data_IF_091569915556
#
_entry.id   IF_091569915556
#
_cell.length_a   1.000
_cell.length_b   1.000
_cell.length_c   1.000
_cell.angle_alpha   90.00
_cell.angle_beta   90.00
_cell.angle_gamma   90.00
#
_symmetry.space_group_name_H-M   'P 1'
#
loop_
_entity.id
_entity.type
_entity.pdbx_description
1 polymer ?
#
# COMPACT_ATOMS: atom_id res chain seq x y z
N UNK A 1 9.33 43.15 -55.30
CA UNK A 1 9.29 41.61 -55.03
C UNK A 1 10.16 40.68 -55.34
N UNK A 2 11.42 41.08 -56.06
CA UNK A 2 12.86 40.07 -55.27
C UNK A 2 13.02 40.11 -53.94
N UNK A 3 13.14 41.14 -53.46
CA UNK A 3 13.66 41.87 -52.30
C UNK A 3 12.94 41.34 -51.08
N UNK A 4 11.46 41.32 -51.64
CA UNK A 4 10.29 40.85 -49.95
C UNK A 4 10.86 38.82 -50.45
N UNK A 5 10.55 38.80 -51.20
CA UNK A 5 10.61 37.42 -51.04
C UNK A 5 12.24 36.42 -50.98
N UNK A 6 13.04 37.09 -51.02
CA UNK A 6 14.34 36.81 -50.49
C UNK A 6 14.60 37.17 -48.90
N UNK A 7 13.67 38.11 -48.39
CA UNK A 7 13.56 37.82 -47.01
C UNK A 7 13.12 36.72 -45.93
N UNK A 8 12.27 36.13 -46.72
CA UNK A 8 11.21 34.67 -46.07
C UNK A 8 12.06 33.33 -46.46
N UNK A 9 11.84 32.38 -46.02
CA UNK A 9 11.66 31.04 -46.14
C UNK A 9 10.61 30.06 -46.68
N UNK A 10 11.47 29.45 -47.70
CA UNK A 10 10.24 28.67 -48.47
C UNK A 10 8.63 28.55 -47.99
N UNK A 11 9.24 27.70 -47.16
CA UNK A 11 7.67 27.21 -46.04
C UNK A 11 7.17 28.19 -45.58
N UNK A 12 8.05 29.43 -45.11
CA UNK A 12 6.89 30.93 -44.69
C UNK A 12 5.94 31.57 -45.90
N UNK A 13 6.82 31.63 -47.69
CA UNK A 13 6.11 32.06 -48.64
C UNK A 13 5.30 31.00 -48.34
N UNK A 14 4.77 29.12 -48.51
CA UNK A 14 3.78 28.79 -48.51
C UNK A 14 2.93 28.80 -47.81
N UNK A 15 3.24 29.31 -46.65
CA UNK A 15 2.35 29.53 -45.92
C UNK A 15 1.22 30.59 -45.26
N UNK A 16 1.82 31.22 -45.72
CA UNK A 16 1.27 33.10 -45.50
C UNK A 16 1.31 33.97 -46.28
N UNK A 17 0.71 33.71 -48.07
CA UNK A 17 0.67 33.86 -48.82
C UNK A 17 -0.06 34.95 -48.81
N UNK A 18 -0.61 35.49 -48.45
CA UNK A 18 -1.91 36.64 -47.88
C UNK A 18 -1.24 37.91 -46.95
N UNK A 19 -0.54 37.55 -46.46
CA UNK A 19 0.76 38.69 -45.82
C UNK A 19 1.57 39.03 -46.76
N UNK A 20 2.03 37.65 -47.79
CA UNK A 20 3.10 38.35 -49.01
C UNK A 20 2.59 39.43 -49.84
N UNK A 21 1.34 39.33 -50.15
CA UNK A 21 0.48 39.67 -50.61
C UNK A 21 0.23 41.23 -50.53
N UNK A 22 0.13 41.34 -49.37
CA UNK A 22 -0.27 42.69 -48.65
C UNK A 22 1.24 43.73 -48.58
N UNK A 23 2.26 43.04 -48.10
CA UNK A 23 3.60 43.94 -48.39
C UNK A 23 4.03 44.04 -49.58
N UNK A 24 4.01 43.50 -50.65
CA UNK A 24 4.18 43.07 -52.15
C UNK A 24 3.39 44.82 -52.85
N UNK A 25 1.79 44.64 -52.40
CA UNK A 25 1.48 45.59 -52.65
C UNK A 25 1.83 46.80 -52.11
N UNK A 26 1.70 46.96 -51.13
CA UNK A 26 2.66 48.41 -49.66
C UNK A 26 3.63 48.81 -50.95
N UNK A 27 4.88 47.53 -51.06
CA UNK A 27 5.90 48.28 -51.84
C UNK A 27 5.71 48.83 -53.00
N UNK A 28 5.00 47.95 -54.15
CA UNK A 28 4.51 48.26 -55.14
C UNK A 28 3.88 49.88 -55.21
N UNK A 29 2.80 50.33 -54.46
CA UNK A 29 2.73 51.51 -54.39
C UNK A 29 3.34 52.39 -53.93
N UNK A 30 3.90 52.42 -53.35
CA UNK A 30 5.17 53.05 -52.85
C UNK A 30 6.14 53.76 -54.12
N UNK A 31 6.21 52.91 -54.72
CA UNK A 31 7.15 53.43 -55.88
C UNK A 31 6.28 53.79 -57.30
N UNK A 32 5.21 53.66 -57.14
CA UNK A 32 3.69 54.17 -58.41
C UNK A 32 3.51 55.38 -57.62
N UNK A 33 3.81 55.73 -56.73
CA UNK A 33 3.40 56.92 -56.38
C UNK A 33 3.35 58.13 -57.05
N UNK A 34 5.03 58.05 -57.45
CA UNK A 34 5.82 59.21 -58.41
C UNK A 34 4.87 59.02 -59.94
N UNK A 35 4.61 58.11 -60.21
CA UNK A 35 4.06 58.08 -61.90
C UNK A 35 2.13 57.82 -61.66
N UNK A 36 1.11 57.90 -60.64
CA UNK A 36 0.02 58.03 -60.56
C UNK A 36 -0.60 56.89 -60.72
N UNK A 37 -0.18 55.69 -61.04
CA UNK A 37 -1.03 55.02 -60.99
C UNK A 37 -0.73 53.55 -59.37
N UNK A 38 -1.86 53.60 -59.11
CA UNK A 38 -2.12 52.71 -58.00
C UNK A 38 -3.01 51.15 -58.26
N UNK A 39 -1.93 49.75 -57.52
CA UNK A 39 -2.12 48.93 -57.23
C UNK A 39 -3.06 48.08 -56.43
N UNK A 40 -4.52 47.67 -56.88
CA UNK A 40 -5.56 47.72 -55.98
C UNK A 40 -5.12 46.06 -55.79
N UNK A 41 -4.77 44.95 -56.21
CA UNK A 41 -4.61 43.85 -55.72
C UNK A 41 -3.62 43.29 -56.13
N UNK A 42 -2.78 42.66 -55.72
CA UNK A 42 -1.73 41.28 -56.05
C UNK A 42 -2.06 40.10 -55.46
N UNK A 43 -1.69 39.06 -56.53
CA UNK A 43 -1.69 37.57 -56.20
C UNK A 43 -1.01 36.61 -56.53
N UNK A 44 -0.23 36.23 -56.07
CA UNK A 44 0.90 35.48 -56.53
C UNK A 44 0.20 33.84 -56.96
N UNK A 45 0.06 33.64 -58.37
CA UNK A 45 -0.47 32.32 -58.68
C UNK A 45 0.29 31.28 -58.62
N UNK A 46 1.73 30.98 -59.06
CA UNK A 46 2.21 29.42 -58.82
C UNK A 46 3.93 30.02 -58.46
N UNK A 47 4.16 29.09 -57.81
CA UNK A 47 5.78 29.42 -57.17
C UNK A 47 6.64 27.90 -57.06
N UNK A 48 7.30 27.84 -58.23
CA UNK A 48 8.42 26.55 -58.58
C UNK A 48 9.66 26.41 -58.12
N UNK A 49 9.39 25.62 -57.20
CA UNK A 49 10.68 25.38 -56.17
C UNK A 49 11.27 24.27 -57.24
N UNK A 50 12.65 24.22 -57.10
CA UNK A 50 13.28 23.07 -57.31
C UNK A 50 12.98 21.54 -56.65
N UNK A 51 12.45 20.62 -57.54
CA UNK A 51 12.59 19.34 -56.76
C UNK A 51 13.52 18.51 -55.77
N UNK A 52 14.70 19.01 -55.70
CA UNK A 52 15.88 18.76 -54.66
C UNK A 52 15.05 19.33 -52.94
N UNK A 53 14.75 20.85 -53.25
CA UNK A 53 14.47 21.41 -51.99
C UNK A 53 13.65 21.17 -51.66
N UNK A 54 11.74 20.48 -52.32
CA UNK A 54 10.81 20.27 -51.77
C UNK A 54 10.77 18.59 -51.38
N UNK A 55 11.85 17.44 -51.64
CA UNK A 55 11.89 16.54 -51.30
C UNK A 55 12.84 16.45 -50.08
N UNK A 56 13.91 17.50 -49.80
CA UNK A 56 14.61 17.81 -48.67
C UNK A 56 13.87 18.71 -47.20
N UNK A 57 12.63 19.10 -48.00
CA UNK A 57 11.78 20.01 -46.66
C UNK A 57 10.88 18.42 -46.42
N UNK A 58 10.10 17.87 -47.64
CA UNK A 58 9.72 16.82 -47.21
C UNK A 58 9.92 16.03 -45.70
N UNK A 59 11.22 15.76 -45.93
CA UNK A 59 11.84 14.76 -45.03
C UNK A 59 12.52 15.52 -43.62
N UNK A 60 12.18 16.97 -43.61
CA UNK A 60 12.58 17.40 -42.55
C UNK A 60 11.46 17.14 -42.04
N UNK A 61 10.27 17.91 -42.42
CA UNK A 61 8.81 17.74 -41.62
C UNK A 61 8.66 16.22 -41.41
N UNK A 62 8.76 14.97 -41.97
CA UNK A 62 8.96 14.02 -41.55
C UNK A 62 9.56 13.34 -40.69
N UNK A 63 10.65 14.25 -40.27
CA UNK A 63 11.56 13.76 -39.24
C UNK A 63 11.09 14.27 -38.28
N UNK A 64 10.84 15.46 -38.21
CA UNK A 64 10.19 16.25 -37.09
C UNK A 64 8.63 15.69 -36.02
N UNK A 65 8.13 15.63 -37.53
CA UNK A 65 6.98 14.73 -37.13
C UNK A 65 7.26 13.50 -36.54
N UNK A 66 8.20 12.67 -36.71
CA UNK A 66 8.56 10.95 -36.30
C UNK A 66 9.33 12.01 -34.47
N UNK A 67 10.01 12.54 -34.83
CA UNK A 67 10.54 12.97 -33.48
C UNK A 67 9.46 13.15 -32.56
N UNK A 68 8.61 14.26 -32.66
CA UNK A 68 7.48 14.38 -31.74
C UNK A 68 6.82 13.37 -31.82
N UNK A 69 6.81 12.53 -32.52
CA UNK A 69 5.79 11.51 -32.38
C UNK A 69 6.25 10.42 -31.14
N UNK A 70 7.27 10.45 -31.04
CA UNK A 70 8.61 9.20 -30.32
C UNK A 70 8.22 9.83 -28.75
N UNK A 71 8.40 11.31 -29.04
CA UNK A 71 8.59 11.90 -27.30
C UNK A 71 7.62 11.91 -27.13
N UNK A 72 6.54 12.20 -27.51
CA UNK A 72 5.10 12.21 -26.89
C UNK A 72 4.89 10.84 -26.42
N UNK A 73 5.05 9.69 -27.03
CA UNK A 73 5.22 8.25 -26.71
C UNK A 73 5.80 7.33 -25.57
N UNK A 74 7.08 8.69 -25.57
CA UNK A 74 7.78 7.95 -24.62
C UNK A 74 7.31 8.89 -23.15
N UNK A 75 6.55 10.00 -23.16
CA UNK A 75 5.96 10.90 -22.44
C UNK A 75 4.96 9.99 -22.07
N UNK A 76 4.04 9.78 -22.92
CA UNK A 76 2.77 8.56 -22.21
C UNK A 76 2.85 7.28 -21.83
N UNK A 77 4.17 6.75 -21.96
CA UNK A 77 4.30 5.69 -21.70
C UNK A 77 5.48 5.93 -20.15
N UNK A 78 6.08 7.11 -19.62
CA UNK A 78 6.25 7.13 -18.29
C UNK A 78 5.67 7.50 -17.60
N UNK A 79 3.93 8.38 -18.01
CA UNK A 79 3.29 8.84 -17.43
C UNK A 79 2.29 7.74 -17.17
N UNK A 80 2.00 6.64 -18.05
CA UNK A 80 1.06 5.68 -17.81
C UNK A 80 1.63 4.75 -16.46
N UNK A 81 3.15 4.82 -16.49
CA UNK A 81 4.37 3.78 -15.45
C UNK A 81 3.81 4.68 -14.08
N UNK A 82 4.31 5.70 -14.06
CA UNK A 82 3.56 6.85 -12.72
C UNK A 82 2.39 6.56 -11.96
N UNK A 83 1.58 6.46 -13.00
CA UNK A 83 -0.14 6.16 -12.81
C UNK A 83 -0.18 5.16 -12.11
N UNK A 84 0.50 3.69 -12.57
CA UNK A 84 0.21 2.39 -12.14
C UNK A 84 0.89 1.90 -11.05
N UNK A 85 1.93 2.90 -10.72
CA UNK A 85 2.90 2.54 -9.71
C UNK A 85 2.09 3.64 -8.46
N UNK A 86 1.76 4.33 -8.64
CA UNK A 86 0.80 5.40 -7.65
C UNK A 86 -0.42 4.73 -7.16
N UNK A 87 -1.05 4.06 -8.38
CA UNK A 87 -2.33 3.37 -8.02
C UNK A 87 -1.97 2.49 -7.27
N UNK A 88 -1.05 1.70 -7.06
CA UNK A 88 -0.85 0.31 -6.73
C UNK A 88 -0.27 0.40 -4.91
N UNK A 89 0.94 1.66 -4.48
CA UNK A 89 1.05 2.22 -3.81
C UNK A 89 0.12 2.61 -3.19
N UNK A 90 -1.41 3.40 -3.52
CA UNK A 90 -2.33 3.45 -2.61
C UNK A 90 -3.06 2.57 -2.43
N UNK A 91 -3.68 1.51 -2.95
CA UNK A 91 -3.93 0.53 -3.24
C UNK A 91 -3.62 -0.52 -1.81
N UNK A 92 -2.28 -0.30 -1.74
CA UNK A 92 -1.66 -1.36 -0.59
C UNK A 92 -1.55 -0.25 0.55
N UNK A 93 -1.41 0.85 0.73
CA UNK A 93 -2.28 2.02 2.07
C UNK A 93 -3.61 1.51 2.74
N UNK A 94 -4.28 1.61 1.37
CA UNK A 94 -6.12 1.66 2.27
C UNK A 94 -6.38 0.51 2.04
N UNK A 95 -5.38 -0.47 1.83
CA UNK A 95 -5.27 -2.32 2.46
C UNK A 95 -5.07 -2.36 3.67
N UNK A 96 -3.76 -1.88 3.77
CA UNK A 96 -3.74 -2.04 5.45
C UNK A 96 -4.07 -1.09 6.40
N UNK A 97 -4.65 0.44 6.00
CA UNK A 97 -5.18 0.41 6.39
C UNK A 97 -6.84 -0.06 7.22
N UNK A 98 -7.35 -0.39 6.09
CA UNK A 98 -8.59 -1.34 5.86
C UNK A 98 -8.57 -2.25 6.71
N UNK A 99 -6.99 -2.80 7.00
CA UNK A 99 -7.09 -4.03 7.72
C UNK A 99 -6.97 -4.32 9.09
N UNK A 100 -6.11 -2.56 9.56
CA UNK A 100 -6.15 -2.03 11.42
C UNK A 100 -7.04 -1.98 11.55
N UNK A 101 -8.15 -1.04 10.80
CA UNK A 101 -9.73 -0.79 10.86
C UNK A 101 -10.60 -1.79 11.49
N UNK A 102 -10.46 -2.71 10.67
CA UNK A 102 -11.34 -3.73 10.85
C UNK A 102 -10.96 -4.56 12.17
N UNK A 103 -9.50 -5.31 12.62
CA UNK A 103 -9.08 -5.17 13.54
C UNK A 103 -9.55 -4.51 14.75
N UNK A 104 -9.67 -2.97 14.88
CA UNK A 104 -9.89 -2.37 15.94
C UNK A 104 -10.93 -2.51 16.26
N UNK A 105 -12.07 -2.26 14.71
CA UNK A 105 -13.40 -2.65 15.19
C UNK A 105 -14.54 -3.73 15.77
N UNK A 106 -13.28 -5.19 15.01
CA UNK A 106 -13.29 -6.25 15.39
C UNK A 106 -13.05 -6.43 16.93
N UNK A 107 -12.09 -5.95 17.69
CA UNK A 107 -11.37 -6.02 19.15
C UNK A 107 -12.75 -5.24 20.31
N UNK A 108 -13.00 -3.77 19.67
CA UNK A 108 -13.70 -3.44 20.20
C UNK A 108 -15.06 -3.53 20.25
N UNK A 109 -15.65 -4.79 19.14
CA UNK A 109 -17.57 -5.27 19.21
C UNK A 109 -17.07 -6.46 20.42
N UNK A 110 -16.22 -7.37 20.16
CA UNK A 110 -15.47 -8.01 21.25
C UNK A 110 -15.60 -8.15 22.15
N UNK A 111 -14.92 -6.58 22.90
CA UNK A 111 -15.16 -6.12 24.35
C UNK A 111 -16.26 -5.64 24.71
N UNK A 112 -17.00 -4.71 23.74
CA UNK A 112 -17.90 -4.15 24.05
C UNK A 112 -19.33 -5.67 24.47
N UNK A 113 -19.12 -6.76 23.09
CA UNK A 113 -20.01 -7.94 23.63
C UNK A 113 -20.09 -8.50 24.65
N UNK A 114 -18.38 -9.09 25.46
CA UNK A 114 -18.20 -9.17 27.07
C UNK A 114 -18.78 -8.38 28.12
N UNK A 115 -18.38 -6.80 28.02
CA UNK A 115 -18.99 -5.73 28.83
C UNK A 115 -20.51 -5.91 28.71
N UNK A 116 -21.32 -6.00 27.51
CA UNK A 116 -22.84 -5.95 27.74
C UNK A 116 -23.28 -7.65 28.66
N UNK A 117 -22.59 -8.57 27.85
CA UNK A 117 -22.39 -9.76 28.61
C UNK A 117 -22.29 -9.95 29.95
N UNK A 118 -21.49 -9.51 30.43
CA UNK A 118 -20.96 -9.30 32.22
C UNK A 118 -21.80 -8.47 32.94
N UNK A 119 -22.65 -7.67 32.63
CA UNK A 119 -23.29 -6.56 33.32
C UNK A 119 -25.27 -7.38 33.25
N UNK A 120 -24.94 -8.33 31.71
CA UNK A 120 -26.46 -8.81 31.82
C UNK A 120 -26.27 -9.60 32.94
N UNK A 121 -25.71 -10.64 33.12
CA UNK A 121 -24.73 -11.87 34.04
C UNK A 121 -24.97 -11.26 35.27
N UNK A 122 -24.22 -9.83 35.70
CA UNK A 122 -24.03 -9.18 37.07
C UNK A 122 -25.99 -9.38 37.70
N UNK A 123 -26.71 -8.69 36.99
CA UNK A 123 -28.29 -7.54 36.83
C UNK A 123 -28.56 -9.61 37.22
N UNK A 124 -28.50 -10.06 36.28
CA UNK A 124 -29.48 -11.96 36.91
C UNK A 124 -29.02 -11.87 38.11
N UNK A 125 -27.93 -12.15 38.31
CA UNK A 125 -27.08 -12.47 39.59
C UNK A 125 -28.00 -11.84 40.97
N UNK A 126 -27.73 -10.58 40.54
CA UNK A 126 -28.70 -9.27 41.89
C UNK A 126 -29.85 -9.73 42.09
N UNK A 127 -30.36 -10.04 40.58
CA UNK A 127 -31.89 -10.12 40.92
C UNK A 127 -32.52 -11.50 41.50
N UNK A 128 -31.48 -12.86 40.93
CA UNK A 128 -31.77 -14.05 42.11
C UNK A 128 -31.15 -13.81 43.69
N UNK A 129 -30.11 -12.89 43.45
CA UNK A 129 -30.07 -12.96 45.15
C UNK A 129 -30.97 -12.32 46.10
N UNK A 130 -31.64 -10.93 45.11
CA UNK A 130 -32.91 -10.35 46.12
C UNK A 130 -33.94 -11.39 46.67
N UNK A 131 -34.09 -11.89 45.10
CA UNK A 131 -35.31 -13.15 45.19
C UNK A 131 -35.35 -14.52 46.34
N UNK A 132 -33.67 -14.89 46.43
CA UNK A 132 -33.09 -15.47 47.89
C UNK A 132 -33.40 -14.82 48.91
N UNK A 133 -32.81 -13.24 48.93
CA UNK A 133 -33.34 -12.42 50.65
C UNK A 133 -34.63 -12.31 50.90
N UNK A 134 -35.82 -12.16 49.59
CA UNK A 134 -36.97 -12.20 49.78
C UNK A 134 -37.66 -13.19 50.48
N UNK A 135 -36.98 -14.47 50.19
CA UNK A 135 -37.24 -15.28 51.83
C UNK A 135 -38.43 -16.59 51.64
N UNK A 136 -38.18 -17.17 49.94
CA UNK A 136 -39.26 -17.93 49.87
C UNK A 136 -38.21 -19.69 49.98
N UNK A 137 -38.42 -20.17 50.81
CA UNK A 137 -38.41 -21.82 51.25
C UNK A 137 -38.22 -22.24 50.16
N UNK A 138 -38.67 -21.85 48.65
CA UNK A 138 -39.00 -22.69 47.34
C UNK A 138 -37.49 -21.92 46.67
N UNK A 139 -37.15 -20.80 46.80
CA UNK A 139 -35.93 -20.17 46.43
C UNK A 139 -34.44 -21.05 46.16
N UNK A 140 -34.11 -21.41 47.75
CA UNK A 140 -32.94 -22.59 47.80
C UNK A 140 -32.90 -24.08 46.85
N UNK A 141 -33.89 -24.15 46.60
CA UNK A 141 -34.29 -25.33 45.88
C UNK A 141 -34.13 -25.38 44.36
N UNK A 142 -34.73 -24.35 43.95
CA UNK A 142 -34.49 -23.57 42.34
C UNK A 142 -32.89 -23.39 42.54
N UNK A 143 -32.62 -22.50 43.27
CA UNK A 143 -31.00 -22.30 42.72
C UNK A 143 -29.82 -23.88 42.74
N UNK A 144 -30.55 -24.42 43.75
CA UNK A 144 -29.81 -25.89 43.53
C UNK A 144 -29.67 -26.89 42.69
N UNK A 145 -30.79 -26.86 42.22
CA UNK A 145 -31.62 -27.58 40.82
C UNK A 145 -30.72 -27.12 39.73
N UNK A 146 -30.72 -25.45 39.16
CA UNK A 146 -29.72 -25.12 38.45
C UNK A 146 -28.69 -25.31 38.59
N UNK A 147 -28.03 -25.26 39.40
CA UNK A 147 -26.66 -25.68 39.65
C UNK A 147 -25.81 -27.52 39.32
N UNK A 148 -27.23 -28.06 39.98
CA UNK A 148 -26.99 -28.97 39.18
C UNK A 148 -27.30 -29.61 37.68
N UNK A 149 -27.79 -28.50 37.34
CA UNK A 149 -28.53 -28.77 35.45
C UNK A 149 -27.00 -28.48 35.48
N UNK A 150 -26.27 -27.03 35.34
CA UNK A 150 -25.47 -26.35 34.74
C UNK A 150 -24.18 -27.12 34.90
N UNK A 151 -23.96 -28.46 36.10
CA UNK A 151 -22.96 -29.19 36.48
C UNK A 151 -23.25 -31.11 35.28
N UNK A 152 -24.38 -30.60 34.99
CA UNK A 152 -24.53 -32.18 34.14
C UNK A 152 -24.00 -31.37 33.16
N UNK A 153 -24.75 -30.22 32.25
CA UNK A 153 -24.12 -29.90 31.12
C UNK A 153 -22.79 -29.66 30.68
N UNK A 154 -21.98 -28.98 31.97
CA UNK A 154 -20.59 -28.91 32.05
C UNK A 154 -19.88 -30.55 32.02
N UNK A 155 -20.32 -31.11 32.50
CA UNK A 155 -19.98 -32.89 32.51
C UNK A 155 -20.18 -33.46 30.93
N UNK A 156 -21.44 -33.53 30.47
CA UNK A 156 -22.32 -33.70 29.22
C UNK A 156 -20.63 -33.25 28.32
N UNK A 157 -20.19 -31.76 28.41
CA UNK A 157 -19.40 -31.04 27.06
C UNK A 157 -18.09 -31.59 27.29
N UNK A 158 -18.13 -31.57 28.70
CA UNK A 158 -16.65 -32.94 28.40
C UNK A 158 -16.16 -33.91 28.29
N UNK A 159 -17.76 -34.86 28.22
CA UNK A 159 -17.76 -36.25 27.57
C UNK A 159 -17.72 -36.27 26.33
N UNK A 160 -18.26 -35.16 25.44
CA UNK A 160 -18.77 -35.08 24.11
C UNK A 160 -16.95 -34.61 23.46
N UNK A 161 -16.39 -33.87 23.85
CA UNK A 161 -14.88 -33.17 23.82
C UNK A 161 -13.36 -34.29 23.72
N UNK A 162 -13.79 -34.91 24.49
CA UNK A 162 -12.77 -35.71 25.71
C UNK A 162 -13.14 -37.64 25.33
N UNK A 163 -12.07 -38.16 24.92
CA UNK A 163 -12.39 -39.54 23.97
C UNK A 163 -12.10 -40.58 25.36
N UNK A 164 -11.39 -40.07 26.68
CA UNK A 164 -10.81 -40.96 27.46
C UNK A 164 -11.02 -39.84 29.24
N UNK A 165 -12.29 -40.50 29.47
CA UNK A 165 -12.59 -39.86 30.90
C UNK A 165 -12.02 -40.82 31.72
N UNK A 166 -10.66 -41.03 32.84
CA UNK A 166 -10.78 -41.60 33.49
C UNK A 166 -11.49 -40.92 35.57
N UNK A 167 -12.08 -41.88 35.42
CA UNK A 167 -12.76 -41.48 36.57
C UNK A 167 -12.30 -42.55 37.52
N UNK A 168 -11.76 -41.77 38.73
CA UNK A 168 -11.18 -42.79 39.74
C UNK A 168 -11.88 -43.30 40.91
N UNK A 169 -11.75 -44.62 41.18
CA UNK A 169 -12.89 -44.99 41.37
C UNK A 169 -13.32 -45.30 42.95
N UNK A 170 -13.12 -43.75 42.93
CA UNK A 170 -13.65 -43.03 44.68
C UNK A 170 -14.40 -41.96 44.35
N UNK A 171 -15.66 -42.35 44.47
CA UNK A 171 -16.84 -41.24 44.29
C UNK A 171 -17.21 -40.40 45.52
N UNK A 172 -16.96 -41.25 46.39
CA UNK A 172 -17.22 -40.46 47.96
C UNK A 172 -16.17 -39.52 48.55
N UNK A 173 -15.10 -38.83 48.46
CA UNK A 173 -14.07 -37.65 48.72
C UNK A 173 -14.02 -36.80 48.09
N UNK A 174 -14.81 -35.83 47.52
CA UNK A 174 -14.51 -34.77 47.14
C UNK A 174 -13.69 -34.00 47.65
N UNK A 175 -13.13 -34.03 48.80
CA UNK A 175 -11.75 -33.18 49.13
C UNK A 175 -10.24 -33.88 48.75
N UNK A 176 -10.46 -34.82 48.20
CA UNK A 176 -9.26 -35.55 47.63
C UNK A 176 -8.93 -35.01 46.16
N UNK A 177 -10.36 -34.80 45.43
CA UNK A 177 -10.28 -34.41 43.96
C UNK A 177 -9.76 -32.94 43.84
N UNK A 178 -10.34 -32.09 44.67
CA UNK A 178 -9.94 -30.62 44.78
C UNK A 178 -8.45 -30.45 45.01
N UNK A 179 -7.65 -31.39 46.03
CA UNK A 179 -6.39 -31.26 46.47
C UNK A 179 -5.48 -31.60 45.26
N UNK A 180 -5.72 -32.93 44.31
CA UNK A 180 -5.18 -33.76 43.40
C UNK A 180 -4.99 -32.38 42.20
N UNK A 181 -6.50 -31.58 41.81
CA UNK A 181 -6.49 -30.99 40.95
C UNK A 181 -5.75 -29.59 41.13
N UNK A 182 -5.27 -29.06 42.58
CA UNK A 182 -5.03 -28.26 43.04
C UNK A 182 -3.43 -28.49 42.91
N UNK A 183 -2.65 -29.58 43.06
CA UNK A 183 -1.52 -30.17 43.03
C UNK A 183 -0.84 -30.25 41.61
N UNK A 184 -1.89 -30.87 40.36
CA UNK A 184 -1.51 -30.27 39.09
C UNK A 184 -1.30 -29.28 38.70
N UNK A 185 -2.73 -28.22 39.29
CA UNK A 185 -2.20 -26.68 38.76
C UNK A 185 -1.12 -26.16 39.16
N UNK A 186 -0.42 -26.42 40.60
CA UNK A 186 0.57 -25.73 41.33
C UNK A 186 2.08 -26.61 40.37
N UNK A 187 1.53 -27.92 40.12
CA UNK A 187 3.47 -28.57 39.13
C UNK A 187 3.26 -27.76 37.71
N UNK A 188 1.92 -27.38 37.13
CA UNK A 188 1.61 -27.21 36.00
C UNK A 188 2.32 -25.33 35.98
N UNK A 189 2.45 -24.93 37.25
CA UNK A 189 2.66 -23.52 37.20
C UNK A 189 4.17 -23.47 37.29
N UNK A 190 4.33 -24.56 38.31
CA UNK A 190 6.19 -24.31 38.17
C UNK A 190 7.26 -25.10 37.19
N UNK A 191 6.45 -25.89 36.14
CA UNK A 191 6.81 -26.27 35.06
C UNK A 191 6.83 -24.75 34.19
N UNK A 192 5.98 -23.93 33.71
CA UNK A 192 5.50 -23.29 32.88
C UNK A 192 6.81 -22.06 33.22
N UNK A 193 6.85 -21.98 34.73
CA UNK A 193 7.90 -21.20 35.88
C UNK A 193 9.10 -21.28 35.02
N UNK A 194 9.68 -22.45 35.05
CA UNK A 194 10.92 -23.54 34.84
C UNK A 194 11.36 -23.13 33.45
N UNK A 195 10.45 -23.27 32.23
CA UNK A 195 10.56 -22.89 31.20
C UNK A 195 11.01 -21.35 30.78
N UNK A 196 9.90 -20.45 32.05
CA UNK A 196 10.15 -19.32 31.19
C UNK A 196 11.74 -18.71 31.83
N UNK A 197 12.22 -19.23 32.66
CA UNK A 197 13.20 -18.79 33.26
C UNK A 197 14.63 -19.71 32.91
N UNK A 198 13.91 -20.76 32.00
CA UNK A 198 15.02 -21.37 30.88
C UNK A 198 15.01 -20.70 29.67
N UNK A 199 14.14 -20.08 29.27
CA UNK A 199 14.14 -18.76 28.11
C UNK A 199 14.61 -17.44 28.66
N UNK A 200 14.66 -17.26 29.60
CA UNK A 200 15.32 -15.81 30.10
C UNK A 200 16.73 -16.16 30.19
N UNK A 201 17.49 -17.69 30.80
CA UNK A 201 18.70 -17.70 31.31
C UNK A 201 19.42 -17.69 29.64
N UNK A 202 18.26 -18.78 28.69
CA UNK A 202 18.76 -18.28 27.23
C UNK A 202 18.91 -17.22 26.92
N UNK A 203 18.38 -16.22 26.64
CA UNK A 203 17.89 -14.58 26.25
C UNK A 203 18.94 -13.80 26.81
N UNK A 204 19.62 -14.30 28.13
CA UNK A 204 20.31 -13.62 29.29
C UNK A 204 21.77 -14.05 28.89
N UNK A 205 21.84 -14.60 27.82
CA UNK A 205 23.55 -15.63 27.53
C UNK A 205 24.17 -14.64 26.43
N UNK A 206 23.58 -13.31 26.08
CA UNK A 206 24.00 -12.75 24.23
C UNK A 206 24.46 -11.26 24.94
N UNK A 207 24.82 -11.54 26.05
CA UNK A 207 25.34 -9.77 26.69
C UNK A 207 26.03 -9.76 27.86
N UNK A 208 27.15 -10.05 27.20
CA UNK A 208 28.56 -9.31 27.48
C UNK A 208 29.71 -10.42 27.27
N UNK A 209 29.72 -9.59 25.93
CA UNK A 209 31.78 -9.31 25.46
C UNK A 209 31.49 -8.95 24.44
N UNK A 210 31.78 -7.29 24.59
CA UNK A 210 32.13 -6.48 23.40
C UNK A 210 32.24 -5.35 23.65
N UNK A 211 33.17 -4.72 23.99
CA UNK A 211 33.47 -3.15 24.98
C UNK A 211 33.07 -2.33 23.41
N UNK A 212 32.77 -1.32 23.77
CA UNK A 212 32.99 0.32 23.01
C UNK A 212 33.59 -0.11 21.88
N UNK A 213 32.27 0.34 20.72
CA UNK A 213 32.96 1.11 19.38
C UNK A 213 31.60 1.87 18.92
N UNK A 214 31.39 2.84 18.83
CA UNK A 214 30.53 3.88 18.30
C UNK A 214 30.19 3.81 16.96
N UNK A 215 28.41 4.03 16.31
CA UNK A 215 27.41 3.65 15.52
C UNK A 215 28.00 4.28 14.25
N UNK A 216 29.05 5.28 14.26
CA UNK A 216 29.32 5.22 13.05
C UNK A 216 30.29 4.34 11.85
N UNK A 217 30.60 2.81 12.13
CA UNK A 217 31.63 2.21 11.35
C UNK A 217 30.76 0.94 11.08
N UNK A 218 29.53 0.87 11.21
CA UNK A 218 28.40 0.07 10.79
C UNK A 218 28.02 0.34 9.21
N UNK A 219 27.93 1.49 9.16
CA UNK A 219 26.93 2.43 8.38
C UNK A 219 28.20 2.21 6.74
N UNK A 220 28.83 2.39 7.37
CA UNK A 220 30.39 2.39 6.14
C UNK A 220 30.28 0.87 5.62
N UNK A 221 30.65 -0.11 6.48
CA UNK A 221 30.66 -1.60 5.82
C UNK A 221 29.88 -2.41 5.17
N UNK A 222 28.54 -1.93 5.61
CA UNK A 222 27.18 -2.24 4.00
C UNK A 222 27.38 -1.70 3.16
N UNK A 223 27.52 -0.84 3.12
CA UNK A 223 27.90 0.23 1.93
C UNK A 223 28.74 -0.17 1.04
N UNK A 224 29.97 -0.67 1.15
CA UNK A 224 31.76 -0.80 0.63
C UNK A 224 30.79 -2.30 0.45
N UNK A 225 30.20 -3.03 0.76
CA UNK A 225 29.96 -4.53 0.54
C UNK A 225 28.85 -4.35 -0.67
N UNK A 226 27.85 -3.53 -0.85
CA UNK A 226 26.84 -3.90 -1.69
C UNK A 226 27.72 -2.93 -2.82
N UNK A 227 28.44 -2.02 -3.21
CA UNK A 227 29.14 -1.48 -4.02
C UNK A 227 30.09 -2.70 -4.74
N UNK A 228 30.32 -3.50 -4.21
CA UNK A 228 31.56 -4.43 -4.80
C UNK A 228 30.78 -5.54 -5.23
N UNK A 229 29.66 -5.71 -4.63
CA UNK A 229 28.61 -6.74 -5.22
C UNK A 229 28.10 -6.20 -6.59
N UNK A 230 27.80 -5.18 -7.01
CA UNK A 230 27.37 -4.38 -7.69
C UNK A 230 28.80 -4.70 -8.97
N UNK A 231 29.73 -3.91 -8.62
CA UNK A 231 30.79 -4.31 -9.41
C UNK A 231 31.13 -5.17 -9.72
N UNK A 232 31.30 -6.68 -9.15
CA UNK A 232 31.17 -8.05 -9.49
C UNK A 232 30.43 -8.49 -10.51
N UNK A 233 28.96 -7.66 -9.85
CA UNK A 233 28.04 -7.99 -11.48
C UNK A 233 28.35 -7.55 -12.84
N UNK A 234 28.88 -6.22 -13.10
CA UNK A 234 28.82 -5.72 -14.07
C UNK A 234 30.15 -6.18 -14.81
N UNK A 235 31.29 -6.54 -14.27
CA UNK A 235 32.06 -7.02 -15.17
C UNK A 235 31.72 -8.73 -15.67
N UNK A 236 30.94 -9.43 -14.88
CA UNK A 236 30.08 -10.81 -15.15
C UNK A 236 29.99 -10.97 -16.96
N UNK A 237 28.83 -9.42 -16.83
CA UNK A 237 28.24 -9.56 -17.99
C UNK A 237 28.93 -8.53 -19.28
N UNK A 238 30.41 -8.04 -18.79
CA UNK A 238 31.42 -7.50 -19.79
C UNK A 238 32.07 -8.32 -20.77
N UNK A 239 31.86 -9.55 -19.67
CA UNK A 239 32.94 -10.71 -20.21
C UNK A 239 32.20 -11.81 -21.44
N UNK A 240 31.02 -11.48 -21.53
CA UNK A 240 30.49 -12.62 -22.32
C UNK A 240 29.48 -12.18 -23.29
N UNK A 241 30.66 -11.16 -24.36
CA UNK A 241 30.53 -10.96 -25.98
C UNK A 241 31.31 -11.13 -26.51
#
# INVERSE_FOLDING_TARGET
MRSEIGQLTLDHVLKERAALNTNITAAINEAAQAWGVTCLRYEIRDIHAPEAVVAAMHRQVTAERSKRAEILDSEGQRQSAINIAEGKKQSVILASEALRAEQINRASGEAEAILVKARATARGIDAVARSIAEGGPAAHGAVSLSVAEKYVDAFAGLARESTAVVVPGNVGDIGGMIAAGLSVYGKVGEAQSRTLARQVLENGGAVEKGGEQSPEEKARKTDSGVVDSMLHSFDQTAGKR
#
